data_IF_941965807361
#
_entry.id   IF_941965807361
#
_cell.length_a   1.000
_cell.length_b   1.000
_cell.length_c   1.000
_cell.angle_alpha   90.00
_cell.angle_beta   90.00
_cell.angle_gamma   90.00
#
_symmetry.space_group_name_H-M   'P 1'
#
loop_
_entity.id
_entity.type
_entity.pdbx_description
1 polymer ?
#
# COMPACT_ATOMS: atom_id res chain seq x y z
N UNK A 1 -3.35 -0.60 -8.33
CA UNK A 1 -3.00 -1.59 -7.81
C UNK A 1 -3.17 -3.22 -7.79
N UNK A 2 -4.25 -3.54 -7.31
CA UNK A 2 -5.16 -4.92 -7.83
C UNK A 2 -5.79 -4.81 -9.76
N UNK A 3 -6.94 -3.80 -9.76
CA UNK A 3 -6.63 -3.20 -11.32
C UNK A 3 -5.78 -3.23 -12.12
N UNK A 4 -4.17 -3.27 -11.30
CA UNK A 4 -2.56 -2.70 -12.21
C UNK A 4 -2.20 -3.99 -12.04
N UNK A 5 -2.28 -5.09 -11.47
CA UNK A 5 -1.86 -6.53 -11.55
C UNK A 5 -1.22 -7.19 -10.42
N UNK A 6 -1.60 -6.28 -9.12
CA UNK A 6 -0.94 -6.93 -7.61
C UNK A 6 -1.34 -8.15 -7.51
N UNK A 7 -2.77 -8.83 -7.83
CA UNK A 7 -3.33 -10.44 -7.44
C UNK A 7 -2.56 -10.90 -8.25
N UNK A 8 -2.39 -11.17 -9.62
CA UNK A 8 -1.71 -11.80 -10.34
C UNK A 8 0.31 -12.01 -10.00
N UNK A 9 0.64 -10.84 -9.38
CA UNK A 9 2.17 -10.56 -8.88
C UNK A 9 2.12 -11.28 -7.30
N UNK A 10 0.99 -11.10 -6.33
CA UNK A 10 0.99 -12.36 -5.61
C UNK A 10 1.21 -13.71 -5.42
N UNK A 11 -0.20 -14.13 -6.39
CA UNK A 11 -0.39 -15.36 -7.18
C UNK A 11 1.44 -16.13 -7.59
N UNK A 12 1.87 -15.20 -8.28
CA UNK A 12 3.15 -16.06 -8.50
C UNK A 12 3.92 -15.99 -7.42
N UNK A 13 4.32 -15.00 -6.44
CA UNK A 13 4.91 -14.51 -5.30
C UNK A 13 4.70 -16.01 -4.64
N UNK A 14 3.41 -16.52 -4.21
CA UNK A 14 2.79 -17.78 -3.55
C UNK A 14 2.72 -19.04 -4.09
N UNK A 15 2.88 -19.32 -5.49
CA UNK A 15 3.45 -20.27 -6.25
C UNK A 15 4.65 -20.59 -6.52
N UNK A 16 5.78 -19.72 -5.95
CA UNK A 16 7.25 -20.28 -5.12
C UNK A 16 7.18 -21.14 -4.28
N UNK A 17 7.68 -22.47 -3.88
CA UNK A 17 7.50 -23.06 -3.03
C UNK A 17 8.97 -23.04 -2.01
N UNK A 18 9.64 -21.46 -2.24
CA UNK A 18 11.15 -21.19 -1.44
C UNK A 18 10.43 -20.00 -0.91
N UNK A 19 8.72 -19.29 -1.08
CA UNK A 19 8.54 -18.31 -0.61
C UNK A 19 8.28 -18.68 1.17
N UNK A 20 8.17 -20.12 1.52
CA UNK A 20 7.46 -20.36 2.55
C UNK A 20 6.57 -19.67 3.53
N UNK A 21 6.01 -20.23 4.44
CA UNK A 21 5.33 -19.34 4.87
C UNK A 21 5.71 -17.91 5.66
N UNK A 22 4.67 -16.84 5.82
CA UNK A 22 4.92 -15.68 6.22
C UNK A 22 5.85 -15.69 7.37
N UNK A 23 6.81 -15.11 6.99
CA UNK A 23 8.29 -15.03 8.11
C UNK A 23 8.10 -13.67 8.28
N UNK A 24 8.22 -13.09 9.40
CA UNK A 24 8.16 -12.03 9.91
C UNK A 24 9.49 -10.98 9.87
N UNK A 25 9.99 -11.02 8.25
CA UNK A 25 11.44 -10.70 7.57
C UNK A 25 11.57 -10.20 6.35
N UNK A 26 12.05 -8.83 5.97
CA UNK A 26 11.86 -8.79 4.75
C UNK A 26 10.81 -8.34 4.13
N UNK A 27 10.83 -9.13 2.46
CA UNK A 27 9.93 -8.55 1.39
C UNK A 27 8.56 -9.33 2.33
N UNK A 28 8.68 -10.54 3.09
CA UNK A 28 7.23 -10.63 3.19
C UNK A 28 6.65 -9.91 4.39
N UNK A 29 7.13 -8.91 4.87
CA UNK A 29 6.66 -8.06 5.63
C UNK A 29 5.44 -7.25 5.10
N UNK A 30 5.33 -6.76 3.41
CA UNK A 30 5.26 -5.82 2.55
C UNK A 30 3.48 -6.00 2.74
N UNK A 31 2.69 -5.21 2.89
CA UNK A 31 1.00 -5.13 3.23
C UNK A 31 0.58 -5.49 1.70
N UNK A 32 -0.20 -6.57 1.88
CA UNK A 32 -0.66 -7.26 0.45
C UNK A 32 -0.45 -9.23 0.76
N UNK A 33 1.04 -9.04 1.25
CA UNK A 33 1.51 -10.47 0.76
C UNK A 33 0.89 -11.04 2.39
N UNK A 34 1.27 -11.06 3.76
CA UNK A 34 0.24 -11.42 4.76
C UNK A 34 -1.20 -11.56 4.76
N UNK A 35 -2.02 -10.55 3.93
CA UNK A 35 -3.20 -10.51 4.11
C UNK A 35 -4.04 -11.43 3.18
N UNK A 36 -3.10 -11.67 1.78
CA UNK A 36 -3.24 -12.45 0.93
C UNK A 36 -2.81 -14.14 1.06
N UNK A 37 -1.99 -14.12 1.80
CA UNK A 37 -1.52 -15.56 2.62
C UNK A 37 -2.88 -16.58 2.86
N UNK A 38 -3.69 -16.29 3.22
CA UNK A 38 -5.11 -17.44 3.99
C UNK A 38 -5.39 -17.57 2.47
N UNK A 39 -5.66 -16.73 1.29
CA UNK A 39 -6.16 -16.83 0.37
C UNK A 39 -5.38 -17.89 -0.78
N UNK A 40 -4.50 -17.35 -0.58
CA UNK A 40 -3.67 -18.34 -1.30
C UNK A 40 -3.40 -20.10 -0.94
N UNK A 41 -2.65 -20.09 0.59
CA UNK A 41 -2.66 -20.85 1.05
C UNK A 41 -4.28 -22.29 1.24
N UNK A 42 -5.24 -21.65 0.80
CA UNK A 42 -6.04 -22.61 0.79
C UNK A 42 -6.19 -23.14 -0.96
N UNK A 43 -5.25 -22.10 -1.86
CA UNK A 43 -5.47 -22.42 -3.43
C UNK A 43 -4.51 -24.02 -3.38
N UNK A 44 -3.28 -24.24 -2.39
CA UNK A 44 -2.69 -24.85 -2.52
C UNK A 44 -2.83 -26.42 -1.61
N UNK A 45 -3.19 -26.37 -0.54
CA UNK A 45 -4.00 -27.26 0.54
C UNK A 45 -5.14 -28.43 -0.89
N UNK A 46 -5.39 -27.94 -1.43
CA UNK A 46 -6.46 -28.84 -2.47
C UNK A 46 -5.35 -29.53 -4.00
N UNK A 47 -4.31 -29.30 -3.90
CA UNK A 47 -3.29 -30.05 -5.10
C UNK A 47 -3.45 -31.30 -5.11
N UNK A 48 -4.06 -32.34 -3.87
CA UNK A 48 -4.18 -33.57 -4.20
C UNK A 48 -6.21 -33.83 -4.69
N UNK A 49 -6.30 -33.00 -4.61
CA UNK A 49 -8.04 -33.25 -4.68
C UNK A 49 -8.53 -32.12 -6.02
N UNK A 50 -8.79 -32.49 -6.98
CA UNK A 50 -9.02 -31.59 -8.15
C UNK A 50 -10.29 -31.72 -8.29
N UNK A 51 -11.17 -31.10 -7.54
CA UNK A 51 -12.63 -30.57 -7.26
C UNK A 51 -12.37 -29.24 -7.30
N UNK A 52 -12.50 -28.80 -8.88
CA UNK A 52 -13.20 -27.68 -9.31
C UNK A 52 -13.19 -26.22 -8.67
N UNK A 53 -11.48 -25.76 -8.42
CA UNK A 53 -11.30 -24.35 -7.72
C UNK A 53 -11.55 -23.08 -8.80
N UNK A 54 -12.17 -23.85 -10.26
CA UNK A 54 -12.34 -23.13 -11.70
C UNK A 54 -13.95 -23.09 -11.30
N UNK A 55 -14.83 -23.69 -9.78
CA UNK A 55 -16.39 -23.05 -10.30
C UNK A 55 -16.64 -21.35 -9.70
N UNK A 56 -17.00 -20.81 -10.60
CA UNK A 56 -17.48 -19.12 -10.34
C UNK A 56 -17.96 -19.10 -8.98
N UNK A 57 -18.63 -20.02 -8.47
CA UNK A 57 -19.72 -20.15 -7.16
C UNK A 57 -19.04 -20.37 -5.61
N UNK A 58 -17.58 -20.93 -5.52
CA UNK A 58 -17.11 -20.40 -4.55
C UNK A 58 -17.34 -18.69 -3.54
N UNK A 59 -18.37 -18.58 -2.61
CA UNK A 59 -19.03 -18.14 -1.96
C UNK A 59 -17.60 -17.60 -0.90
N UNK A 60 -16.92 -18.93 -0.37
CA UNK A 60 -15.63 -19.07 0.54
C UNK A 60 -14.66 -18.48 0.05
N UNK A 61 -14.20 -18.09 -1.28
CA UNK A 61 -12.94 -17.62 -1.77
C UNK A 61 -13.40 -16.52 -2.10
N UNK A 62 -14.06 -16.20 -2.57
CA UNK A 62 -14.92 -14.79 -2.77
C UNK A 62 -14.81 -13.97 -1.75
N UNK A 63 -15.10 -14.38 -0.20
CA UNK A 63 -15.36 -13.89 1.22
C UNK A 63 -13.67 -13.38 1.80
N UNK A 64 -13.06 -14.90 1.35
CA UNK A 64 -11.62 -14.87 1.59
C UNK A 64 -11.20 -13.25 0.81
N UNK A 65 -10.89 -13.22 -0.51
CA UNK A 65 -10.49 -12.25 -1.40
C UNK A 65 -10.96 -10.69 -1.02
N UNK A 66 -12.16 -10.48 0.06
CA UNK A 66 -12.78 -9.07 0.12
C UNK A 66 -12.47 -9.27 1.30
N UNK A 67 -12.18 -9.84 2.35
CA UNK A 67 -11.53 -9.87 3.40
C UNK A 67 -10.10 -9.94 3.40
N UNK A 68 -9.13 -9.91 2.44
CA UNK A 68 -8.03 -9.86 2.22
C UNK A 68 -7.68 -8.32 1.88
N UNK A 69 -8.52 -7.69 0.89
CA UNK A 69 -8.55 -6.50 0.01
C UNK A 69 -9.03 -5.16 1.34
N UNK A 70 -10.05 -6.02 2.12
CA UNK A 70 -10.24 -5.13 3.33
C UNK A 70 -8.98 -5.13 4.34
N UNK A 71 -8.55 -5.81 4.48
CA UNK A 71 -6.95 -5.53 5.38
C UNK A 71 -6.18 -5.22 4.79
N UNK A 72 -5.76 -5.24 3.52
CA UNK A 72 -4.84 -4.26 2.61
C UNK A 72 -5.14 -2.71 2.95
N UNK A 73 -6.83 -2.13 2.99
CA UNK A 73 -6.84 -0.93 3.01
C UNK A 73 -6.51 -0.50 4.32
N UNK A 74 -6.77 -1.38 5.42
CA UNK A 74 -7.07 -0.80 6.93
C UNK A 74 -5.89 -0.97 7.13
N UNK A 75 -4.65 -1.93 6.61
CA UNK A 75 -3.50 -1.94 7.11
C UNK A 75 -2.94 -1.09 6.79
N UNK A 76 -3.14 -0.58 5.61
CA UNK A 76 -2.08 0.67 5.08
C UNK A 76 -2.25 2.10 5.71
N UNK A 77 -4.08 2.03 5.58
CA UNK A 77 -4.51 3.20 6.82
C UNK A 77 -3.45 3.36 7.93
N UNK A 78 -3.76 2.20 8.94
CA UNK A 78 -2.79 2.22 9.96
C UNK A 78 -1.57 2.35 9.77
N UNK A 79 -0.67 2.00 8.83
CA UNK A 79 0.74 2.76 8.52
C UNK A 79 1.13 4.00 8.42
N UNK A 80 -0.16 4.71 7.74
CA UNK A 80 -0.03 6.04 7.80
C UNK A 80 -0.14 6.28 8.54
N UNK A 81 -1.27 6.62 9.74
CA UNK A 81 -1.41 7.23 10.76
C UNK A 81 -0.17 6.53 11.72
N UNK A 82 0.71 5.77 11.66
CA UNK A 82 1.61 5.16 12.30
C UNK A 82 2.79 5.80 11.87
N UNK A 83 2.76 6.35 10.91
CA UNK A 83 4.00 7.19 10.07
C UNK A 83 3.80 8.34 10.78
N UNK A 84 2.97 9.07 10.88
CA UNK A 84 2.46 10.51 10.83
C UNK A 84 2.75 11.16 12.24
N UNK A 85 2.46 10.02 13.18
CA UNK A 85 3.12 10.25 14.85
C UNK A 85 4.83 9.48 14.78
N UNK A 86 5.27 8.66 14.01
CA UNK A 86 6.88 9.19 14.11
C UNK A 86 7.33 10.81 13.07
N UNK A 87 6.59 11.00 12.44
CA UNK A 87 6.83 12.48 11.98
C UNK A 87 6.79 13.61 13.09
N UNK A 88 5.65 13.61 13.68
CA UNK A 88 5.37 14.20 14.59
C UNK A 88 6.24 14.18 16.15
N UNK A 89 7.01 13.44 16.10
CA UNK A 89 7.70 12.49 17.29
C UNK A 89 8.97 13.12 16.97
N UNK A 90 9.60 13.09 15.66
CA UNK A 90 11.05 13.63 15.20
C UNK A 90 10.74 15.33 15.45
N UNK A 91 9.49 15.47 14.94
CA UNK A 91 9.91 17.66 15.07
C UNK A 91 9.48 17.96 16.53
N UNK A 92 8.50 17.32 17.23
CA UNK A 92 8.85 17.39 18.48
C UNK A 92 9.29 17.54 19.62
N UNK A 93 9.76 15.84 19.72
CA UNK A 93 10.65 15.40 20.76
C UNK A 93 11.77 15.19 20.42
N UNK A 94 12.55 15.61 18.83
CA UNK A 94 14.04 15.65 18.57
C UNK A 94 14.42 16.77 17.94
N UNK A 95 12.92 17.83 18.09
CA UNK A 95 12.97 19.35 18.17
C UNK A 95 14.16 19.63 16.14
N UNK A 96 13.52 18.05 15.39
CA UNK A 96 13.92 18.45 13.79
C UNK A 96 12.88 19.51 13.45
N UNK A 97 13.78 20.65 12.61
CA UNK A 97 13.14 21.49 11.85
C UNK A 97 12.90 21.07 10.40
N UNK A 98 11.68 20.44 10.74
CA UNK A 98 10.88 19.96 9.51
C UNK A 98 9.80 20.83 8.57
N UNK A 99 10.51 21.16 7.34
CA UNK A 99 9.87 22.13 6.43
C UNK A 99 8.56 21.14 5.97
N UNK A 100 7.18 21.93 6.23
CA UNK A 100 6.00 21.47 5.84
C UNK A 100 5.05 21.91 4.60
N UNK A 101 4.92 20.48 3.64
CA UNK A 101 4.90 20.92 2.38
C UNK A 101 3.10 20.29 2.82
N UNK A 102 1.84 21.09 2.05
CA UNK A 102 0.76 20.37 1.70
C UNK A 102 0.17 20.02 0.56
N UNK A 103 -0.15 18.74 0.38
CA UNK A 103 -0.10 17.83 -0.82
C UNK A 103 -1.99 17.63 -0.46
N UNK A 104 -3.14 18.24 0.31
CA UNK A 104 -3.97 17.58 0.97
C UNK A 104 -4.96 17.94 -0.49
N UNK A 105 -5.26 19.33 -1.00
CA UNK A 105 -6.01 19.83 -2.08
C UNK A 105 -5.83 18.90 -3.67
N UNK A 106 -4.12 18.87 -3.46
CA UNK A 106 -3.25 17.81 -5.17
C UNK A 106 -3.93 16.42 -4.96
N UNK A 107 -4.44 15.57 -3.57
CA UNK A 107 -4.81 14.61 -3.30
C UNK A 107 -6.32 14.48 -3.56
N UNK A 108 -6.96 15.32 -3.07
CA UNK A 108 -8.60 16.04 -3.06
C UNK A 108 -9.09 15.64 -4.77
N UNK A 109 -8.36 16.41 -5.23
CA UNK A 109 -8.39 16.47 -6.89
C UNK A 109 -8.21 15.54 -7.59
N UNK A 110 -6.81 14.61 -6.78
CA UNK A 110 -6.65 13.12 -7.80
C UNK A 110 -7.98 12.14 -7.96
N UNK A 111 -8.50 12.23 -6.36
CA UNK A 111 -9.30 11.04 -6.13
C UNK A 111 -10.94 11.84 -6.68
N UNK A 112 -11.06 12.73 -7.65
CA UNK A 112 -12.01 13.33 -8.29
C UNK A 112 -11.92 13.24 -9.28
N UNK A 113 -10.69 12.74 -9.67
CA UNK A 113 -10.27 12.35 -11.35
C UNK A 113 -10.44 13.86 -12.17
N UNK A 114 -10.02 14.97 -11.31
CA UNK A 114 -10.11 15.81 -11.83
C UNK A 114 -9.09 16.74 -12.87
N UNK A 115 -9.19 17.76 -14.01
CA UNK A 115 -8.45 18.13 -15.13
C UNK A 115 -7.11 18.79 -14.29
N UNK A 116 -7.16 19.01 -13.44
CA UNK A 116 -6.49 20.06 -12.64
C UNK A 116 -5.25 19.75 -11.34
N UNK A 117 -5.43 18.70 -10.88
CA UNK A 117 -4.15 17.58 -10.41
C UNK A 117 -2.77 18.38 -10.58
N UNK A 118 -2.41 18.27 -11.60
CA UNK A 118 -0.63 18.78 -12.03
C UNK A 118 -0.71 20.33 -11.64
N UNK A 119 -1.69 21.19 -12.48
CA UNK A 119 -1.47 22.49 -11.65
C UNK A 119 -1.71 22.80 -10.02
N UNK A 120 -2.67 21.58 -9.24
CA UNK A 120 -2.39 22.13 -7.77
C UNK A 120 -1.59 21.35 -7.58
N UNK A 121 -0.21 20.08 -7.58
CA UNK A 121 0.14 19.78 -7.46
C UNK A 121 1.88 20.70 -7.16
N UNK A 122 1.69 21.55 -8.75
CA UNK A 122 2.76 21.90 -8.94
C UNK A 122 2.72 23.16 -8.41
N UNK A 123 1.58 24.54 -7.65
CA UNK A 123 1.59 25.14 -6.98
C UNK A 123 1.88 24.94 -5.37
N UNK A 124 1.46 23.95 -4.86
CA UNK A 124 1.15 23.40 -3.66
C UNK A 124 2.37 22.56 -3.06
N UNK A 125 2.80 21.83 -3.70
CA UNK A 125 4.29 20.97 -3.66
C UNK A 125 5.27 21.79 -4.51
N UNK A 126 5.54 21.32 -5.44
CA UNK A 126 7.01 21.80 -6.02
C UNK A 126 7.55 22.97 -5.91
N UNK A 127 6.59 24.43 -6.26
CA UNK A 127 7.12 25.47 -5.89
C UNK A 127 7.36 25.55 -4.51
N UNK A 128 6.73 25.55 -3.99
CA UNK A 128 6.82 25.38 -1.93
C UNK A 128 8.38 24.50 -1.84
N UNK A 129 8.44 23.23 -2.84
CA UNK A 129 9.35 22.51 -2.32
C UNK A 129 10.99 22.92 -2.83
N UNK A 130 10.57 23.25 -3.77
CA UNK A 130 12.15 24.03 -4.73
C UNK A 130 12.24 24.81 -4.17
N UNK A 131 11.83 26.30 -3.86
CA UNK A 131 12.03 28.00 -2.67
C UNK A 131 12.59 27.33 -1.67
N UNK A 132 12.35 26.10 -0.56
CA UNK A 132 13.08 25.41 0.51
C UNK A 132 14.25 25.49 0.25
N UNK A 133 14.56 24.37 -0.91
CA UNK A 133 15.65 23.72 -1.50
C UNK A 133 16.63 24.59 -1.84
N UNK A 134 16.30 25.65 -2.92
CA UNK A 134 16.61 27.03 -3.35
C UNK A 134 17.43 27.89 -1.97
N UNK A 135 16.86 28.08 -1.07
CA UNK A 135 17.42 28.82 0.04
C UNK A 135 18.04 28.13 0.43
N UNK A 136 18.20 26.89 1.03
CA UNK A 136 19.03 25.93 1.37
C UNK A 136 20.12 25.63 1.04
N UNK A 137 20.24 25.67 -0.47
CA UNK A 137 21.86 25.58 -1.29
C UNK A 137 22.64 27.01 -1.55
N UNK A 138 21.88 28.14 -1.20
CA UNK A 138 22.49 29.30 -1.43
C UNK A 138 22.97 29.88 -0.19
N UNK A 139 22.72 29.62 0.83
CA UNK A 139 23.20 29.31 2.38
C UNK A 139 24.12 28.77 2.42
#
# INVERSE_FOLDING_TARGET
MLESGMFEELAEYFANPESGSASQCGLKKAIGVPEFERYFMKRFENEEGLEDWRSEDDVEKKMAYEEAVRAIKDNTCQLAKRQLGKILRLREAAGWELKRVEATESLRAAMAAGRRVADIWERQVVEPSVKIVKRFLME
#
